data_IF_408540466319
#
_entry.id   IF_408540466319
#
_cell.length_a   1.000
_cell.length_b   1.000
_cell.length_c   1.000
_cell.angle_alpha   90.00
_cell.angle_beta   90.00
_cell.angle_gamma   90.00
#
_symmetry.space_group_name_H-M   'P 1'
#
loop_
_entity.id
_entity.type
_entity.pdbx_description
1 polymer ?
#
# COMPACT_ATOMS: atom_id res chain seq x y z
N UNK A 1 9.47 4.47 1.00
CA UNK A 1 10.71 4.20 1.80
C UNK A 1 10.03 2.47 2.23
N UNK A 2 8.44 2.00 1.82
CA UNK A 2 8.27 0.32 2.28
C UNK A 2 9.91 -0.56 1.93
N UNK A 3 10.55 -0.38 0.64
CA UNK A 3 11.78 -1.37 0.46
C UNK A 3 12.67 -1.58 1.82
N UNK A 4 13.21 -0.57 2.47
CA UNK A 4 14.07 -0.52 3.18
C UNK A 4 13.09 -1.31 4.84
N UNK A 5 12.39 -1.07 5.03
CA UNK A 5 11.63 -1.70 5.66
C UNK A 5 11.45 -3.07 5.44
N UNK A 6 10.91 -3.40 4.77
CA UNK A 6 10.95 -4.67 4.61
C UNK A 6 12.31 -5.38 4.47
N UNK A 7 13.14 -4.91 3.74
CA UNK A 7 14.29 -5.42 3.86
C UNK A 7 14.82 -5.59 5.98
N UNK A 8 14.99 -4.40 6.53
CA UNK A 8 14.93 -4.65 8.62
C UNK A 8 13.95 -5.78 8.55
N UNK A 9 12.78 -6.08 8.45
CA UNK A 9 11.98 -6.90 8.88
C UNK A 9 12.37 -8.40 8.47
N UNK A 10 12.52 -8.48 7.44
CA UNK A 10 13.40 -9.79 6.63
C UNK A 10 14.86 -10.37 7.89
N UNK A 11 15.51 -9.54 7.46
CA UNK A 11 17.01 -9.51 8.59
C UNK A 11 16.39 -9.65 10.13
N UNK A 12 15.41 -9.18 10.58
CA UNK A 12 15.52 -9.01 12.24
C UNK A 12 14.86 -10.40 12.36
N UNK A 13 13.83 -11.12 11.22
CA UNK A 13 13.41 -12.57 11.15
C UNK A 13 14.42 -13.17 10.95
N UNK A 14 15.50 -13.29 10.72
CA UNK A 14 16.66 -13.86 10.50
C UNK A 14 16.08 -14.88 8.92
N UNK A 15 15.71 -14.04 8.20
CA UNK A 15 15.77 -14.49 6.69
C UNK A 15 16.54 -13.58 5.47
N UNK A 16 16.68 -13.81 4.88
CA UNK A 16 17.07 -13.17 3.38
C UNK A 16 15.76 -12.55 2.33
N UNK A 17 16.00 -11.63 2.02
CA UNK A 17 14.70 -11.02 1.13
C UNK A 17 15.49 -11.25 0.09
N UNK A 18 15.11 -12.45 -0.73
CA UNK A 18 15.65 -12.80 -2.12
C UNK A 18 15.00 -11.78 -3.47
N UNK A 19 15.18 -10.64 -3.35
CA UNK A 19 14.67 -9.63 -4.51
C UNK A 19 14.91 -10.03 -5.63
N UNK A 20 14.43 -10.38 -6.76
CA UNK A 20 15.00 -11.08 -8.01
C UNK A 20 14.90 -9.71 -8.91
N UNK A 21 13.73 -9.17 -8.68
CA UNK A 21 13.29 -7.56 -9.32
C UNK A 21 13.28 -6.56 -8.93
N UNK A 22 13.28 -5.21 -8.63
CA UNK A 22 12.89 -4.04 -8.13
C UNK A 22 11.42 -3.53 -8.99
N UNK A 23 10.46 -3.40 -9.09
CA UNK A 23 9.58 -2.48 -9.44
C UNK A 23 9.44 -1.07 -8.86
N UNK A 24 9.25 0.13 -9.87
CA UNK A 24 8.66 1.13 -9.63
C UNK A 24 7.52 1.07 -9.00
N UNK A 25 6.51 0.44 -10.00
CA UNK A 25 4.94 0.69 -10.00
C UNK A 25 4.31 -0.73 -9.98
N UNK A 26 3.17 -0.72 -9.39
CA UNK A 26 2.83 -2.06 -8.97
C UNK A 26 1.98 -3.19 -10.13
N UNK A 27 1.87 -2.24 -11.36
CA UNK A 27 1.07 -3.03 -12.37
C UNK A 27 1.91 -3.40 -12.97
N UNK A 28 3.45 -3.35 -13.30
CA UNK A 28 4.90 -4.10 -13.72
C UNK A 28 4.73 -5.44 -12.73
N UNK A 29 5.13 -4.94 -11.93
CA UNK A 29 5.06 -5.93 -10.55
C UNK A 29 4.28 -7.25 -10.18
N UNK A 30 2.69 -6.95 -10.95
CA UNK A 30 1.52 -8.12 -11.09
C UNK A 30 1.46 -8.49 -12.23
N UNK A 31 2.06 -7.80 -13.36
CA UNK A 31 2.21 -8.85 -14.51
C UNK A 31 3.43 -9.48 -14.30
N UNK A 32 4.45 -9.83 -13.65
CA UNK A 32 5.11 -10.72 -13.61
C UNK A 32 4.74 -12.07 -12.62
N UNK A 33 3.87 -11.90 -11.52
CA UNK A 33 3.40 -12.74 -10.55
C UNK A 33 2.21 -13.47 -11.57
N UNK A 34 1.35 -12.76 -12.25
CA UNK A 34 0.64 -13.36 -12.98
C UNK A 34 1.39 -14.40 -14.23
N UNK A 35 2.41 -14.32 -14.65
CA UNK A 35 3.69 -15.07 -15.22
C UNK A 35 4.13 -15.84 -14.38
N UNK A 36 3.64 -16.02 -13.23
CA UNK A 36 4.63 -17.14 -12.31
C UNK A 36 6.15 -16.86 -11.98
N UNK A 37 6.88 -15.58 -11.89
CA UNK A 37 7.79 -15.47 -12.01
C UNK A 37 8.26 -14.71 -10.39
N UNK A 38 7.59 -15.05 -9.58
CA UNK A 38 7.62 -14.70 -8.27
C UNK A 38 6.90 -14.12 -7.67
N UNK A 39 6.52 -13.48 -6.03
CA UNK A 39 5.56 -13.37 -5.69
C UNK A 39 6.04 -11.74 -5.43
N UNK A 40 5.44 -10.49 -4.44
CA UNK A 40 5.26 -9.20 -4.51
C UNK A 40 4.78 -9.23 -3.16
N UNK A 41 5.09 -7.70 -2.64
CA UNK A 41 4.34 -7.42 -1.46
C UNK A 41 4.28 -6.31 -1.82
N UNK A 42 2.57 -6.06 -1.44
CA UNK A 42 1.69 -4.61 -1.91
C UNK A 42 1.08 -4.43 -0.93
N UNK A 43 0.68 -2.40 -1.12
CA UNK A 43 -0.17 -2.10 0.30
C UNK A 43 -1.66 -2.34 -0.42
N UNK A 44 -2.44 -2.35 0.14
CA UNK A 44 -3.82 -2.15 0.16
C UNK A 44 -3.97 -1.63 -0.85
N UNK A 45 -3.96 -0.26 -1.32
CA UNK A 45 -4.02 0.53 -2.07
C UNK A 45 -4.17 -0.02 -3.76
N UNK A 46 -3.15 -0.50 -3.78
CA UNK A 46 -2.57 -1.05 -4.83
C UNK A 46 -3.16 -2.20 -5.44
N UNK A 47 -3.82 -3.01 -4.01
CA UNK A 47 -4.44 -4.32 -4.48
C UNK A 47 -5.76 -3.60 -4.93
N UNK A 48 -6.42 -3.31 -3.91
CA UNK A 48 -7.91 -2.36 -4.60
C UNK A 48 -7.89 -1.90 -6.30
N UNK A 49 -6.72 -0.91 -6.18
CA UNK A 49 -6.51 -0.71 -7.60
C UNK A 49 -6.45 -2.20 -8.67
N UNK A 50 -6.29 -2.96 -8.34
CA UNK A 50 -5.61 -3.71 -9.16
C UNK A 50 -7.18 -4.62 -9.61
N UNK A 51 -8.08 -5.09 -8.39
CA UNK A 51 -9.47 -5.27 -8.51
C UNK A 51 -10.66 -4.76 -9.21
N UNK A 52 -10.07 -2.97 -9.47
CA UNK A 52 -10.97 -2.32 -10.23
C UNK A 52 -10.54 -2.42 -11.72
N UNK A 53 -9.55 -3.17 -11.82
CA UNK A 53 -8.97 -2.85 -13.85
C UNK A 53 -9.89 -4.10 -14.12
N UNK A 54 -10.50 -3.73 -15.19
CA UNK A 54 -11.34 -4.95 -16.17
C UNK A 54 -10.32 -6.34 -16.72
N UNK A 55 -9.73 -6.11 -16.59
CA UNK A 55 -8.04 -7.03 -17.05
C UNK A 55 -7.46 -7.31 -15.93
N UNK A 56 -7.99 -7.77 -14.54
CA UNK A 56 -7.28 -8.23 -13.40
C UNK A 56 -7.32 -10.11 -13.56
N UNK A 57 -5.84 -10.13 -13.68
CA UNK A 57 -5.89 -11.70 -13.47
C UNK A 57 -6.30 -12.81 -12.69
N UNK A 58 -5.33 -14.06 -12.77
CA UNK A 58 -5.15 -14.95 -11.68
C UNK A 58 -4.31 -14.82 -10.08
N UNK A 59 -3.99 -13.30 -10.06
CA UNK A 59 -3.23 -13.26 -8.38
C UNK A 59 -4.15 -13.68 -7.47
N UNK A 60 -3.51 -14.44 -6.28
CA UNK A 60 -4.09 -14.44 -5.39
C UNK A 60 -3.46 -13.71 -4.23
N UNK A 61 -4.23 -12.75 -3.34
CA UNK A 61 -3.51 -12.11 -2.10
C UNK A 61 -3.97 -12.69 -1.03
N UNK A 62 -3.02 -12.30 -0.34
CA UNK A 62 -2.69 -12.99 1.42
C UNK A 62 -1.92 -11.85 2.24
N UNK A 63 -2.30 -12.24 3.17
CA UNK A 63 -2.27 -10.48 4.17
C UNK A 63 -0.74 -11.48 4.77
N UNK A 64 0.20 -10.67 4.75
CA UNK A 64 1.90 -10.32 4.93
C UNK A 64 1.62 -10.04 6.70
N UNK A 65 1.98 -11.06 7.12
CA UNK A 65 2.10 -11.48 8.97
C UNK A 65 3.62 -11.46 9.78
N UNK A 66 4.20 -9.74 8.85
CA UNK A 66 4.20 -8.85 9.82
C UNK A 66 3.87 -7.35 9.44
N UNK A 67 3.37 -6.70 10.26
CA UNK A 67 2.76 -5.35 10.59
C UNK A 67 3.85 -4.33 9.36
N UNK A 68 3.64 -3.89 8.57
CA UNK A 68 4.39 -3.13 7.86
C UNK A 68 3.85 -1.05 8.01
N UNK A 69 3.59 -0.37 8.42
CA UNK A 69 2.97 0.88 8.37
C UNK A 69 3.36 1.86 7.60
N UNK A 70 2.52 2.08 6.86
CA UNK A 70 2.71 3.06 6.15
C UNK A 70 2.45 4.63 6.44
N UNK A 71 3.12 5.28 6.53
CA UNK A 71 3.07 6.74 7.21
C UNK A 71 1.96 7.47 6.04
N UNK A 72 0.96 8.19 6.54
CA UNK A 72 0.32 8.90 5.62
C UNK A 72 0.19 10.39 6.35
N UNK A 73 0.06 11.25 5.39
CA UNK A 73 0.25 12.95 5.70
C UNK A 73 -0.88 13.83 4.94
N UNK A 74 -1.32 14.69 5.72
CA UNK A 74 -2.00 15.56 4.02
C UNK A 74 -1.09 17.14 4.74
N UNK A 75 -0.38 17.46 3.37
CA UNK A 75 0.49 18.49 3.60
C UNK A 75 -0.12 19.96 3.05
N UNK A 76 0.13 21.25 3.08
CA UNK A 76 0.02 22.33 2.78
C UNK A 76 1.13 23.20 2.69
N UNK A 77 0.50 24.12 1.64
CA UNK A 77 1.44 24.89 1.37
C UNK A 77 1.79 25.42 2.38
N UNK A 78 3.09 25.96 2.72
CA UNK A 78 3.56 27.26 3.70
C UNK A 78 3.40 28.34 3.45
N UNK A 79 2.72 29.14 4.00
CA UNK A 79 2.11 30.61 4.08
C UNK A 79 1.31 31.21 3.80
N UNK A 80 0.47 30.05 2.65
CA UNK A 80 -0.80 30.16 2.30
C UNK A 80 -1.95 29.86 3.47
N UNK A 81 -2.60 30.60 3.88
CA UNK A 81 -4.24 30.17 4.23
C UNK A 81 -4.97 29.35 3.77
N UNK A 82 -5.33 28.21 4.58
CA UNK A 82 -5.91 27.39 3.96
C UNK A 82 -7.64 27.48 3.60
N UNK A 83 -8.11 27.50 2.44
CA UNK A 83 -9.62 27.61 2.12
C UNK A 83 -10.15 27.05 3.42
N UNK A 84 -11.47 27.30 3.28
CA UNK A 84 -12.79 26.41 3.95
C UNK A 84 -12.92 25.58 3.53
N UNK A 85 -12.97 25.59 2.18
CA UNK A 85 -13.28 23.99 1.37
C UNK A 85 -12.29 23.27 1.58
N UNK A 86 -11.08 23.38 1.61
CA UNK A 86 -9.58 22.73 1.64
C UNK A 86 -9.90 22.14 3.71
N UNK A 87 -9.65 22.92 4.23
CA UNK A 87 -10.15 23.02 5.92
C UNK A 87 -11.54 21.46 6.03
N UNK A 88 -12.46 21.82 5.13
CA UNK A 88 -13.55 20.59 5.59
C UNK A 88 -13.03 19.23 4.88
N UNK A 89 -12.82 19.09 3.60
CA UNK A 89 -12.12 17.96 2.84
C UNK A 89 -11.10 17.75 3.39
N UNK A 90 -9.53 18.13 4.30
CA UNK A 90 -8.48 17.36 5.04
C UNK A 90 -9.34 16.99 6.33
N UNK A 91 -10.37 17.28 7.37
CA UNK A 91 -11.22 17.11 8.11
C UNK A 91 -11.64 15.87 7.74
N UNK A 92 -12.68 15.62 6.55
CA UNK A 92 -13.41 14.43 6.48
C UNK A 92 -12.41 13.27 5.82
N UNK A 93 -11.41 13.59 5.51
CA UNK A 93 -10.51 12.71 5.11
C UNK A 93 -9.71 11.94 6.23
N UNK A 94 -9.49 13.02 6.92
CA UNK A 94 -8.80 12.67 8.16
C UNK A 94 -9.55 11.43 8.70
N UNK A 95 -11.05 12.11 9.37
CA UNK A 95 -11.97 10.73 9.96
C UNK A 95 -11.70 9.44 8.82
N UNK A 96 -11.73 9.51 7.57
CA UNK A 96 -12.08 8.30 7.08
C UNK A 96 -10.50 7.60 6.91
N UNK A 97 -9.28 8.08 6.89
CA UNK A 97 -8.06 7.61 7.41
C UNK A 97 -8.13 6.95 8.94
N UNK A 98 -8.40 7.64 9.32
CA UNK A 98 -8.87 7.03 10.70
C UNK A 98 -9.76 6.16 11.27
N UNK A 99 -10.94 5.87 10.46
CA UNK A 99 -11.79 5.33 10.47
C UNK A 99 -11.08 4.09 9.94
N UNK A 100 -10.18 3.85 8.53
CA UNK A 100 -9.90 2.54 7.89
C UNK A 100 -8.44 1.73 9.12
N UNK A 101 -7.97 2.92 9.75
CA UNK A 101 -6.49 2.39 10.22
C UNK A 101 -7.71 2.02 11.66
N UNK A 102 -8.50 1.67 12.34
CA UNK A 102 -9.45 1.57 13.34
C UNK A 102 -9.91 -0.44 12.95
N UNK A 103 -10.07 -0.33 11.19
CA UNK A 103 -11.24 -1.22 10.53
C UNK A 103 -10.10 -1.89 9.32
N UNK A 104 -8.61 -2.51 9.80
CA UNK A 104 -7.92 -2.71 8.59
C UNK A 104 -8.40 -3.68 7.64
N UNK A 105 -9.94 -4.55 8.64
CA UNK A 105 -10.41 -5.38 7.71
C UNK A 105 -11.22 -4.66 6.54
N UNK A 106 -11.63 -3.75 6.50
CA UNK A 106 -11.88 -3.10 5.67
C UNK A 106 -11.05 -2.90 4.20
N UNK A 107 -9.62 -3.05 4.80
CA UNK A 107 -9.37 -2.70 3.51
C UNK A 107 -8.51 -4.30 2.81
N UNK A 108 -8.80 -5.37 3.58
CA UNK A 108 -8.93 -6.83 3.05
C UNK A 108 -9.81 -7.60 2.20
N UNK A 109 -11.09 -6.31 2.20
CA UNK A 109 -12.08 -7.02 1.44
C UNK A 109 -12.42 -6.83 0.15
N UNK A 110 -11.21 -7.56 -0.58
CA UNK A 110 -11.17 -7.99 -2.02
C UNK A 110 -11.40 -9.28 -2.48
#
# INVERSE_FOLDING_TARGET
>A
MIFHDLLTLFEEGGYRMNVRLQCRFYIPALRLVERGMGVCILDPISVYSYHSDAQSGKVVFRCFEPEVFLKTAIMYPSGVPQSMITQEFAGRLREKIAYLQNNPEQLLDW
#
